data_IF_262380079074
#
_entry.id   IF_262380079074
#
_cell.length_a   1.000
_cell.length_b   1.000
_cell.length_c   1.000
_cell.angle_alpha   90.00
_cell.angle_beta   90.00
_cell.angle_gamma   90.00
#
_symmetry.space_group_name_H-M   'P 1'
#
loop_
_entity.id
_entity.type
_entity.pdbx_description
1 polymer ?
#
# COMPACT_ATOMS: atom_id res chain seq x y z
N UNK A 1 7.35 19.68 -21.06
CA UNK A 1 6.65 18.67 -21.39
C UNK A 1 7.17 17.05 -21.36
N UNK A 2 8.19 17.05 -20.80
CA UNK A 2 8.85 15.55 -20.21
C UNK A 2 8.14 15.30 -19.27
N UNK A 3 8.08 16.19 -18.10
CA UNK A 3 7.69 15.66 -16.70
C UNK A 3 5.92 15.67 -16.64
N UNK A 4 5.47 16.46 -17.50
CA UNK A 4 3.80 16.06 -17.27
C UNK A 4 3.79 14.74 -17.94
N UNK A 5 4.49 14.29 -19.21
CA UNK A 5 3.90 13.17 -19.49
C UNK A 5 4.78 11.62 -18.77
N UNK A 6 5.52 12.02 -18.05
CA UNK A 6 5.85 10.96 -16.55
C UNK A 6 5.12 11.15 -15.50
N UNK A 7 4.49 11.81 -15.25
CA UNK A 7 3.42 11.96 -14.30
C UNK A 7 2.33 11.32 -14.41
N UNK A 8 2.02 11.51 -15.99
CA UNK A 8 0.89 10.92 -16.38
C UNK A 8 0.84 9.47 -16.54
N UNK A 9 2.20 9.48 -17.07
CA UNK A 9 2.40 7.61 -16.96
C UNK A 9 2.47 6.46 -15.85
N UNK A 10 2.88 7.52 -14.70
CA UNK A 10 2.99 6.83 -13.31
C UNK A 10 1.61 6.96 -12.91
N UNK A 11 1.01 8.40 -12.96
CA UNK A 11 -0.69 7.86 -12.87
C UNK A 11 -1.60 6.80 -13.70
N UNK A 12 -1.40 6.33 -14.27
CA UNK A 12 -1.65 5.70 -14.66
C UNK A 12 -1.64 4.11 -14.18
N UNK A 13 -0.03 4.10 -14.27
CA UNK A 13 0.53 2.85 -13.51
C UNK A 13 0.01 2.40 -12.46
N UNK A 14 -0.04 3.70 -11.49
CA UNK A 14 -0.78 3.77 -10.02
C UNK A 14 -2.38 3.25 -10.16
N UNK A 15 -3.00 3.95 -11.30
CA UNK A 15 -4.19 3.09 -11.07
C UNK A 15 -4.62 2.10 -11.35
N UNK A 16 -3.95 1.42 -12.09
CA UNK A 16 -3.90 -0.27 -12.89
C UNK A 16 -3.43 -0.94 -11.27
N UNK A 17 -2.63 -0.62 -11.01
CA UNK A 17 -1.67 -1.22 -9.88
C UNK A 17 -2.86 -1.83 -8.52
N UNK A 18 -3.18 -0.04 -8.34
CA UNK A 18 -4.46 -0.07 -7.11
C UNK A 18 -5.84 -0.76 -7.86
N UNK A 19 -6.14 -0.83 -8.99
CA UNK A 19 -7.63 -1.81 -9.37
C UNK A 19 -6.68 -3.23 -8.98
N UNK A 20 -5.99 -3.01 -10.14
CA UNK A 20 -5.77 -4.74 -9.52
C UNK A 20 -5.44 -5.54 -7.97
N UNK A 21 -4.91 -5.06 -7.47
CA UNK A 21 -4.70 -5.30 -6.32
C UNK A 21 -5.95 -5.11 -5.52
N UNK A 22 -6.59 -4.06 -5.52
CA UNK A 22 -8.10 -3.75 -4.76
C UNK A 22 -9.33 -4.62 -5.55
N UNK A 23 -9.16 -5.32 -6.46
CA UNK A 23 -9.81 -6.54 -7.42
C UNK A 23 -9.78 -8.02 -6.84
N UNK A 24 -8.56 -8.44 -6.64
CA UNK A 24 -7.89 -9.24 -6.22
C UNK A 24 -8.31 -9.36 -4.98
N UNK A 25 -8.26 -8.35 -3.95
CA UNK A 25 -8.48 -8.58 -2.34
C UNK A 25 -10.21 -8.49 -2.14
N UNK A 26 -10.58 -7.57 -3.21
CA UNK A 26 -12.43 -7.63 -3.29
C UNK A 26 -12.83 -9.15 -3.58
N UNK A 27 -12.56 -10.04 -4.28
CA UNK A 27 -12.56 -11.08 -4.97
C UNK A 27 -12.45 -11.94 -4.02
N UNK A 28 -11.48 -12.13 -3.03
CA UNK A 28 -10.93 -12.89 -2.06
C UNK A 28 -12.13 -12.68 -0.85
N UNK A 29 -13.14 -11.99 -0.68
CA UNK A 29 -13.98 -11.62 0.60
C UNK A 29 -14.95 -11.76 0.02
N UNK A 30 -15.31 -11.15 -1.72
CA UNK A 30 -16.75 -11.35 -1.96
C UNK A 30 -17.18 -12.66 -3.00
N UNK A 31 -16.04 -13.25 -3.16
CA UNK A 31 -16.37 -14.85 -3.60
C UNK A 31 -16.96 -15.20 -5.29
N UNK A 32 -17.61 -13.62 -5.41
CA UNK A 32 -18.00 -13.64 -6.75
C UNK A 32 -16.59 -12.11 -7.62
N UNK A 33 -16.52 -13.19 -8.74
CA UNK A 33 -15.73 -12.13 -9.98
C UNK A 33 -16.68 -10.94 -10.21
N UNK A 34 -17.84 -11.12 -10.33
CA UNK A 34 -18.89 -9.78 -11.02
C UNK A 34 -18.98 -8.73 -10.22
N UNK A 35 -19.18 -9.19 -8.81
CA UNK A 35 -19.05 -7.78 -7.57
C UNK A 35 -18.30 -7.52 -7.28
N UNK A 36 -16.66 -8.31 -7.44
CA UNK A 36 -16.07 -7.53 -7.23
C UNK A 36 -15.44 -6.81 -8.29
N UNK A 37 -15.24 -7.04 -9.89
CA UNK A 37 -15.39 -6.14 -10.56
C UNK A 37 -15.88 -4.77 -10.50
N UNK A 38 -16.97 -4.94 -10.07
CA UNK A 38 -17.84 -3.42 -9.43
C UNK A 38 -17.27 -2.84 -8.64
N UNK A 39 -17.24 -3.71 -7.95
CA UNK A 39 -16.97 -2.87 -6.60
C UNK A 39 -15.50 -2.35 -6.54
N UNK A 40 -14.39 -3.24 -7.13
CA UNK A 40 -13.09 -2.17 -7.64
C UNK A 40 -13.27 -1.24 -8.40
N UNK A 41 -14.25 -0.99 -9.65
CA UNK A 41 -14.39 -0.24 -10.20
C UNK A 41 -15.18 1.08 -9.68
N UNK A 42 -16.22 1.09 -9.07
CA UNK A 42 -16.60 2.05 -7.88
C UNK A 42 -15.99 2.67 -6.83
N UNK A 43 -14.61 1.88 -6.51
CA UNK A 43 -13.82 2.48 -5.49
C UNK A 43 -12.96 2.81 -5.88
N UNK A 44 -12.17 2.90 -7.23
CA UNK A 44 -10.92 3.16 -7.92
C UNK A 44 -11.85 4.37 -8.56
N UNK A 45 -12.68 4.72 -9.12
CA UNK A 45 -13.85 5.92 -9.37
C UNK A 45 -13.93 6.72 -8.38
N UNK A 46 -14.33 6.40 -7.50
CA UNK A 46 -14.43 7.44 -6.13
C UNK A 46 -12.84 8.30 -5.80
N UNK A 47 -11.71 7.01 -5.69
CA UNK A 47 -10.82 7.19 -4.78
C UNK A 47 -9.87 8.34 -6.37
N UNK A 48 -9.98 7.74 -7.26
CA UNK A 48 -9.26 8.62 -8.48
C UNK A 48 -9.65 10.08 -9.17
N UNK A 49 -11.29 9.80 -8.79
CA UNK A 49 -12.04 11.10 -9.46
C UNK A 49 -12.33 11.86 -8.67
N UNK A 50 -13.21 11.35 -7.39
CA UNK A 50 -13.80 12.30 -6.35
C UNK A 50 -12.85 12.81 -5.30
N UNK A 51 -12.36 12.06 -4.75
CA UNK A 51 -11.07 12.25 -3.58
C UNK A 51 -9.94 12.03 -3.35
N UNK A 52 -9.00 12.24 -4.40
CA UNK A 52 -7.85 12.12 -4.48
C UNK A 52 -6.23 11.94 -3.87
N UNK A 53 -7.50 12.23 -2.58
CA UNK A 53 -6.70 12.41 -1.34
C UNK A 53 -6.87 10.68 -0.49
N UNK A 54 -7.49 10.20 -0.82
CA UNK A 54 -7.82 8.81 -0.44
C UNK A 54 -7.16 7.80 -1.22
N UNK A 55 -6.05 8.51 -2.31
CA UNK A 55 -5.27 7.46 -3.20
C UNK A 55 -3.93 7.71 -1.88
N UNK A 56 -3.78 8.48 -1.49
CA UNK A 56 -2.55 8.57 -0.92
C UNK A 56 -2.23 7.96 0.44
N UNK A 57 -3.64 7.85 1.03
CA UNK A 57 -4.25 7.17 2.52
C UNK A 57 -3.66 5.95 1.85
N UNK A 58 -4.44 5.12 0.77
CA UNK A 58 -4.50 3.80 0.37
C UNK A 58 -2.53 3.64 0.34
N UNK A 59 -1.86 4.62 -0.47
CA UNK A 59 -0.32 4.45 -0.73
C UNK A 59 0.26 3.96 0.45
N UNK A 60 0.14 4.83 1.55
CA UNK A 60 0.70 4.84 3.07
C UNK A 60 0.46 3.70 3.86
N UNK A 61 -1.06 3.02 3.74
CA UNK A 61 -1.53 2.03 4.19
C UNK A 61 -1.08 0.82 3.72
N UNK A 62 -0.30 0.80 2.48
CA UNK A 62 -0.20 -0.31 1.78
C UNK A 62 1.65 -0.04 2.05
N UNK A 63 2.54 0.91 1.91
CA UNK A 63 3.49 0.80 2.96
C UNK A 63 3.97 0.47 4.42
N UNK A 64 2.87 0.89 5.22
CA UNK A 64 3.11 0.45 6.56
C UNK A 64 2.49 -1.42 6.56
N UNK A 65 2.02 -1.63 5.83
CA UNK A 65 1.27 -2.87 5.74
C UNK A 65 2.74 -4.04 5.30
N UNK A 66 3.51 -4.05 3.72
CA UNK A 66 4.15 -3.90 3.42
C UNK A 66 5.72 -4.08 4.27
N UNK A 67 5.75 -2.95 4.26
CA UNK A 67 7.19 -2.94 5.31
C UNK A 67 7.71 -2.56 6.88
N UNK A 68 6.06 -2.65 6.88
CA UNK A 68 5.96 -2.30 8.54
C UNK A 68 6.65 -3.69 10.20
N UNK A 69 6.44 -4.55 9.12
CA UNK A 69 6.78 -5.79 10.12
C UNK A 69 8.10 -5.75 10.39
N UNK A 70 8.89 -5.31 9.15
CA UNK A 70 10.43 -5.11 8.92
C UNK A 70 11.10 -3.83 9.90
N UNK A 71 10.50 -2.84 9.61
CA UNK A 71 10.86 -1.70 10.91
C UNK A 71 10.72 -1.85 11.81
N UNK A 72 9.70 -2.39 12.36
CA UNK A 72 9.34 -3.22 14.41
C UNK A 72 10.23 -4.05 14.09
N UNK A 73 10.61 -5.06 13.48
CA UNK A 73 11.39 -6.07 13.46
C UNK A 73 13.35 -5.31 13.82
N UNK A 74 13.15 -4.37 12.94
CA UNK A 74 14.84 -3.98 13.23
C UNK A 74 14.75 -3.28 14.60
N UNK A 75 13.87 -2.27 15.00
CA UNK A 75 13.90 -1.73 15.96
C UNK A 75 13.98 -2.68 17.24
N UNK A 76 12.86 -3.72 17.65
CA UNK A 76 13.27 -4.40 18.42
C UNK A 76 14.38 -5.30 18.74
N UNK A 77 15.51 -5.46 17.48
CA UNK A 77 16.87 -5.56 17.52
C UNK A 77 17.82 -5.09 18.10
N UNK A 78 17.67 -3.48 17.57
CA UNK A 78 18.30 -2.37 18.02
C UNK A 78 18.36 -1.95 19.47
N UNK A 79 16.96 -2.61 19.88
CA UNK A 79 16.67 -2.25 21.23
C UNK A 79 17.34 -3.55 22.14
N UNK A 80 17.09 -4.61 21.86
CA UNK A 80 18.23 -5.92 22.70
C UNK A 80 19.47 -6.01 22.55
N UNK A 81 20.16 -5.14 21.32
CA UNK A 81 21.69 -5.00 20.94
C UNK A 81 22.38 -4.32 22.38
N UNK A 82 21.55 -3.30 22.26
CA UNK A 82 21.66 -1.80 23.38
C UNK A 82 21.76 -1.97 24.87
N UNK A 83 20.91 -3.17 25.14
CA UNK A 83 20.50 -3.52 26.37
C UNK A 83 21.46 -4.71 26.62
N UNK A 84 22.77 -5.82 25.93
CA UNK A 84 23.65 -6.54 26.48
C UNK A 84 24.45 -5.97 26.39
N UNK A 85 25.08 -5.04 25.34
CA UNK A 85 26.65 -4.17 26.19
C UNK A 85 26.17 -3.04 27.14
N UNK A 86 25.19 -2.75 27.70
CA UNK A 86 24.75 -2.37 29.48
C UNK A 86 24.51 -3.13 30.12
N UNK A 87 24.68 -4.61 30.00
CA UNK A 87 24.49 -5.83 30.84
C UNK A 87 25.94 -6.29 31.21
N UNK A 88 26.71 -6.28 29.88
CA UNK A 88 28.33 -6.69 29.90
C UNK A 88 28.06 -7.88 30.30
N UNK A 89 27.47 -8.95 28.90
CA UNK A 89 27.58 -10.12 28.54
C UNK A 89 27.50 -10.09 27.09
N UNK A 90 29.08 -10.32 26.67
CA UNK A 90 29.36 -10.71 25.60
C UNK A 90 29.67 -12.51 25.55
#
# INVERSE_FOLDING_TARGET
MIILQLIENVWIALLLFIFIWLFSWAKGILGSVKLAVLFALIVVYLTFYQYQELVWLGVILFFIATFGKEILGKVKLFRSENYEEMMGKK
#
